data_IF_272152421027
#
_entry.id   IF_272152421027
#
_cell.length_a   1.000
_cell.length_b   1.000
_cell.length_c   1.000
_cell.angle_alpha   90.00
_cell.angle_beta   90.00
_cell.angle_gamma   90.00
#
_symmetry.space_group_name_H-M   'P 1'
#
loop_
_entity.id
_entity.type
_entity.pdbx_description
1 polymer ?
#
# COMPACT_ATOMS: atom_id res chain seq x y z
N UNK A 1 20.78 -29.36 0.64
CA UNK A 1 19.68 -29.11 0.55
C UNK A 1 19.34 -27.94 0.00
N UNK A 2 18.80 -27.74 -1.05
CA UNK A 2 18.94 -26.27 -2.13
C UNK A 2 17.90 -25.30 -1.67
N UNK A 3 18.75 -24.14 -0.97
CA UNK A 3 17.88 -23.11 -0.69
C UNK A 3 16.78 -22.69 -1.46
N UNK A 4 15.97 -21.75 -0.90
CA UNK A 4 14.75 -21.80 -1.37
C UNK A 4 13.49 -20.50 -0.38
N UNK A 5 13.23 -19.69 -0.63
CA UNK A 5 11.70 -19.26 -0.21
C UNK A 5 10.51 -19.76 -0.19
N UNK A 6 9.36 -19.37 0.36
CA UNK A 6 8.23 -19.61 0.30
C UNK A 6 7.69 -19.08 -0.83
N UNK A 7 6.55 -19.56 -2.00
CA UNK A 7 5.85 -19.30 -2.66
C UNK A 7 5.37 -18.28 -2.25
N UNK A 8 5.68 -16.93 -3.16
CA UNK A 8 4.81 -15.81 -3.26
C UNK A 8 4.93 -14.94 -2.47
N UNK A 9 6.40 -15.20 -1.47
CA UNK A 9 7.49 -14.10 -0.58
C UNK A 9 8.55 -14.08 -1.78
N UNK A 10 9.13 -12.45 -1.68
CA UNK A 10 10.38 -12.41 -2.17
C UNK A 10 11.80 -11.92 -1.11
N UNK A 11 12.66 -12.15 -1.37
CA UNK A 11 13.61 -11.14 -0.98
C UNK A 11 13.44 -10.06 -1.91
N UNK A 12 13.99 -8.92 -1.25
CA UNK A 12 14.74 -7.62 -1.72
C UNK A 12 16.13 -7.42 -1.44
N UNK A 13 16.74 -7.17 -2.80
CA UNK A 13 18.42 -6.74 -2.57
C UNK A 13 18.16 -5.18 -2.43
N UNK A 14 19.87 -4.58 -1.93
CA UNK A 14 19.70 -3.20 -1.72
C UNK A 14 19.22 -2.27 -2.08
N UNK A 15 19.38 -2.41 -3.82
CA UNK A 15 18.60 -0.94 -4.90
C UNK A 15 17.19 -1.41 -4.63
N UNK A 16 16.42 -2.31 -4.53
CA UNK A 16 15.18 -3.01 -4.55
C UNK A 16 14.60 -1.94 -3.03
N UNK A 17 15.22 -2.18 -2.07
CA UNK A 17 15.11 -1.90 -0.78
C UNK A 17 14.61 0.06 -0.66
N UNK A 18 15.78 0.30 -1.63
CA UNK A 18 16.39 1.36 -1.48
C UNK A 18 14.81 2.57 -2.41
N UNK A 19 14.59 1.60 -3.77
CA UNK A 19 13.21 1.60 -3.77
C UNK A 19 12.00 1.78 -3.85
N UNK A 20 12.11 0.97 -2.94
CA UNK A 20 10.38 0.25 -1.40
C UNK A 20 10.64 1.96 -0.49
N UNK A 21 11.20 1.85 0.00
CA UNK A 21 11.79 2.97 0.76
C UNK A 21 11.58 4.91 0.38
N UNK A 22 11.66 5.00 -1.36
CA UNK A 22 11.74 5.90 -1.57
C UNK A 22 9.87 5.99 -1.75
N UNK A 23 9.10 4.88 -2.43
CA UNK A 23 7.62 4.88 -1.84
C UNK A 23 7.56 5.33 -0.34
N UNK A 24 7.21 4.64 0.30
CA UNK A 24 7.15 4.71 1.89
C UNK A 24 7.80 6.07 2.27
N UNK A 25 8.68 6.68 2.21
CA UNK A 25 8.91 8.19 2.62
C UNK A 25 8.00 8.83 2.25
N UNK A 26 7.59 9.00 0.63
CA UNK A 26 6.52 9.86 0.01
C UNK A 26 5.56 9.93 0.38
N UNK A 27 5.22 8.65 0.64
CA UNK A 27 3.72 8.35 1.57
C UNK A 27 3.51 8.34 2.56
N UNK A 28 4.56 8.23 3.17
CA UNK A 28 4.49 9.01 5.02
C UNK A 28 4.70 10.40 5.44
N UNK A 29 5.51 11.24 4.61
CA UNK A 29 5.30 12.50 4.00
C UNK A 29 3.92 13.25 3.80
N UNK A 30 3.38 12.77 3.42
CA UNK A 30 2.22 12.71 2.78
C UNK A 30 1.17 12.71 4.08
N UNK A 31 0.96 11.27 4.71
CA UNK A 31 0.12 11.24 5.96
C UNK A 31 0.59 12.48 6.79
N UNK A 32 1.62 12.39 7.21
CA UNK A 32 1.95 13.02 8.24
C UNK A 32 1.75 15.03 8.10
N UNK A 33 1.89 15.23 6.70
CA UNK A 33 1.24 16.77 6.18
C UNK A 33 -0.12 16.72 6.54
N UNK A 34 -0.87 15.72 6.56
CA UNK A 34 -2.45 15.73 6.37
C UNK A 34 -3.00 15.35 7.94
N UNK A 35 -1.50 15.48 8.81
CA UNK A 35 -1.75 15.58 10.44
C UNK A 35 -2.27 13.69 11.01
N UNK A 36 -2.10 12.88 10.19
CA UNK A 36 -2.32 11.53 10.71
C UNK A 36 -1.13 11.34 11.30
N UNK A 37 -0.96 10.09 12.73
CA UNK A 37 -0.36 9.48 13.74
C UNK A 37 0.25 8.37 13.15
N UNK A 38 1.04 8.08 13.09
CA UNK A 38 1.83 6.58 13.03
C UNK A 38 1.39 5.61 14.19
N UNK A 39 1.15 4.45 14.41
CA UNK A 39 0.74 3.61 14.89
C UNK A 39 1.33 2.56 14.22
N UNK A 40 1.32 0.99 15.31
CA UNK A 40 1.81 -0.09 14.84
C UNK A 40 0.82 -1.18 15.84
N UNK A 41 0.75 -2.03 14.72
CA UNK A 41 -0.07 -3.12 15.77
C UNK A 41 0.84 -4.42 15.52
N UNK A 42 0.62 -5.76 16.15
CA UNK A 42 1.01 -7.06 16.32
C UNK A 42 1.33 -7.78 14.41
N UNK A 43 2.10 -8.38 14.71
CA UNK A 43 1.74 -9.14 12.68
C UNK A 43 0.67 -10.26 13.41
N UNK A 44 1.10 -11.04 14.71
CA UNK A 44 0.40 -12.09 14.89
C UNK A 44 -0.26 -11.23 15.73
N UNK A 45 -2.18 -11.82 15.26
CA UNK A 45 -3.32 -11.28 15.92
C UNK A 45 -3.87 -12.84 16.90
N UNK A 46 -4.66 -12.62 17.94
CA UNK A 46 -5.48 -13.82 18.47
C UNK A 46 -6.20 -14.55 16.99
N UNK A 47 -6.38 -15.25 16.62
CA UNK A 47 -7.39 -16.27 15.35
C UNK A 47 -8.80 -15.50 15.52
N UNK A 48 -9.18 -15.34 16.78
CA UNK A 48 -10.47 -14.81 17.11
C UNK A 48 -11.00 -13.50 16.82
N UNK A 49 -9.69 -13.15 16.81
CA UNK A 49 -10.11 -11.69 16.23
C UNK A 49 -10.00 -11.65 14.60
N UNK A 50 -9.35 -12.23 14.06
CA UNK A 50 -9.39 -12.71 12.58
C UNK A 50 -10.44 -13.31 11.94
N UNK A 51 -10.92 -14.05 12.38
CA UNK A 51 -11.55 -15.23 11.68
C UNK A 51 -13.05 -14.75 12.20
N UNK A 52 -13.99 -14.28 10.63
CA UNK A 52 -15.79 -13.98 10.38
C UNK A 52 -15.58 -12.74 10.43
N UNK A 53 -14.63 -11.73 9.91
CA UNK A 53 -14.13 -10.63 9.74
C UNK A 53 -14.08 -10.25 8.59
N UNK A 54 -13.86 -11.08 7.66
CA UNK A 54 -13.65 -11.02 5.60
C UNK A 54 -14.58 -12.03 5.07
N UNK A 55 -15.71 -12.28 5.73
CA UNK A 55 -16.69 -13.47 5.01
C UNK A 55 -15.83 -14.97 4.55
N UNK A 56 -16.56 -15.44 4.03
CA UNK A 56 -16.08 -16.99 3.92
C UNK A 56 -14.91 -17.45 3.08
N UNK A 57 -14.89 -16.37 1.99
CA UNK A 57 -13.51 -16.54 1.04
C UNK A 57 -12.29 -15.81 2.33
N UNK A 58 -12.43 -15.02 2.57
CA UNK A 58 -11.55 -14.45 3.65
C UNK A 58 -10.66 -14.66 4.40
N UNK A 59 -11.59 -15.87 4.75
CA UNK A 59 -11.26 -16.58 6.24
C UNK A 59 -10.20 -17.72 5.99
N UNK A 60 -10.98 -18.44 4.41
CA UNK A 60 -9.73 -19.30 3.58
C UNK A 60 -8.08 -18.92 3.07
N UNK A 61 -8.09 -17.53 3.35
CA UNK A 61 -6.75 -17.03 2.89
C UNK A 61 -6.17 -16.66 3.99
N UNK A 62 -6.36 -16.97 5.47
CA UNK A 62 -5.96 -16.46 6.37
C UNK A 62 -4.48 -17.64 7.10
N UNK A 63 -3.02 -16.97 7.36
CA UNK A 63 -2.28 -18.06 7.68
C UNK A 63 -2.60 -17.76 9.05
N UNK A 64 -2.55 -19.72 9.27
CA UNK A 64 -2.56 -19.80 10.52
C UNK A 64 -1.19 -20.16 11.37
N UNK A 65 -1.34 -19.73 12.53
CA UNK A 65 0.21 -20.70 13.24
C UNK A 65 -0.47 -21.43 14.66
N UNK A 66 0.22 -22.47 14.16
CA UNK A 66 -0.02 -23.78 15.05
C UNK A 66 0.15 -23.52 16.81
N UNK A 67 -0.17 -23.59 17.69
CA UNK A 67 0.51 -23.56 18.69
C UNK A 67 1.90 -24.19 19.13
N UNK A 68 2.32 -23.52 19.78
CA UNK A 68 4.25 -24.36 20.34
C UNK A 68 4.19 -25.26 21.61
N UNK A 69 4.87 -26.21 20.52
CA UNK A 69 4.78 -27.05 21.84
C UNK A 69 4.29 -28.64 20.93
N UNK A 70 4.28 -29.24 21.48
CA UNK A 70 3.03 -30.63 21.50
C UNK A 70 1.48 -29.87 20.71
N UNK A 71 1.48 -29.38 20.03
CA UNK A 71 0.16 -28.74 19.19
C UNK A 71 -0.95 -29.62 18.93
N UNK A 72 -0.75 -30.96 18.89
CA UNK A 72 -2.11 -31.84 19.46
C UNK A 72 -2.41 -32.49 20.55
N UNK A 73 -1.72 -32.06 21.94
CA UNK A 73 -1.80 -32.25 22.90
C UNK A 73 -3.09 -32.25 23.75
N UNK A 74 -3.64 -30.85 22.78
CA UNK A 74 -4.96 -30.40 23.41
C UNK A 74 -6.02 -30.03 22.07
N UNK A 75 -5.41 -30.90 20.97
CA UNK A 75 -6.63 -31.18 20.11
C UNK A 75 -7.80 -31.59 19.87
N UNK A 76 -8.31 -30.97 19.65
CA UNK A 76 -10.31 -31.51 19.44
C UNK A 76 -10.16 -33.29 18.70
N UNK A 77 -10.31 -34.18 19.86
CA UNK A 77 -10.20 -35.67 19.31
C UNK A 77 -10.96 -35.92 18.38
N UNK A 78 -11.96 -35.29 18.11
CA UNK A 78 -13.60 -35.76 17.12
C UNK A 78 -13.25 -35.03 16.41
N UNK A 79 -12.85 -33.85 16.11
CA UNK A 79 -12.48 -33.39 15.05
C UNK A 79 -11.29 -33.59 14.48
N UNK A 80 -10.38 -33.89 14.82
CA UNK A 80 -8.83 -35.06 14.37
C UNK A 80 -10.03 -35.98 13.81
N UNK A 81 -10.21 -37.06 14.41
CA UNK A 81 -10.85 -38.54 13.54
C UNK A 81 -12.18 -38.34 12.37
N UNK A 82 -13.07 -36.90 12.69
CA UNK A 82 -13.43 -36.85 11.51
C UNK A 82 -12.45 -35.93 9.86
N UNK A 83 -11.64 -35.92 10.52
CA UNK A 83 -10.47 -35.05 9.78
C UNK A 83 -10.94 -33.47 9.19
N UNK A 84 -12.29 -33.06 10.16
CA UNK A 84 -12.86 -31.74 10.36
C UNK A 84 -12.00 -30.51 10.49
N UNK A 85 -11.17 -30.10 9.37
CA UNK A 85 -10.47 -28.88 9.22
C UNK A 85 -10.76 -27.80 10.34
N UNK A 86 -12.06 -27.75 9.82
CA UNK A 86 -12.10 -25.83 10.51
C UNK A 86 -12.92 -26.13 12.01
N UNK A 87 -13.34 -27.30 12.25
CA UNK A 87 -13.64 -27.54 13.65
C UNK A 87 -12.69 -27.93 15.06
N UNK A 88 -11.24 -28.52 14.19
CA UNK A 88 -10.34 -28.57 14.63
C UNK A 88 -9.00 -27.92 15.11
N UNK A 89 -9.49 -26.76 14.01
CA UNK A 89 -7.87 -24.99 13.82
C UNK A 89 -8.00 -24.49 15.16
N UNK A 90 -9.19 -24.27 15.87
CA UNK A 90 -8.94 -23.61 17.15
C UNK A 90 -8.32 -24.14 17.86
N UNK A 91 -8.37 -25.51 18.49
CA UNK A 91 -7.66 -26.37 19.39
C UNK A 91 -6.31 -26.60 19.34
N UNK A 92 -5.71 -26.03 17.81
CA UNK A 92 -4.36 -26.11 17.09
C UNK A 92 -3.57 -25.11 16.83
N UNK A 93 -4.82 -24.01 16.83
CA UNK A 93 -3.85 -22.81 16.38
C UNK A 93 -4.72 -21.29 16.73
N UNK A 94 -4.29 -20.94 17.87
CA UNK A 94 -4.94 -19.79 18.53
C UNK A 94 -4.48 -18.55 17.96
N UNK A 95 -3.23 -18.58 17.12
CA UNK A 95 -2.46 -16.85 16.94
C UNK A 95 -2.77 -17.34 14.67
N UNK A 96 -2.76 -16.44 14.58
CA UNK A 96 -2.66 -15.93 12.46
C UNK A 96 -1.93 -14.73 12.65
N UNK A 97 -2.02 -14.45 11.29
CA UNK A 97 -0.90 -13.41 10.72
C UNK A 97 -2.13 -12.44 10.54
N UNK A 98 -1.83 -11.62 10.50
CA UNK A 98 -3.00 -10.23 10.44
C UNK A 98 -3.36 -10.02 8.53
N UNK A 99 -4.46 -10.50 7.85
CA UNK A 99 -4.98 -10.25 6.93
C UNK A 99 -4.90 -8.92 6.20
N UNK A 100 -5.07 -7.98 7.12
CA UNK A 100 -5.27 -6.26 6.90
C UNK A 100 -4.61 -5.69 7.81
N UNK A 101 -4.95 -4.67 8.05
CA UNK A 101 -4.16 -3.55 9.19
C UNK A 101 -5.58 -2.76 9.82
N UNK A 102 -6.89 -3.08 9.11
CA UNK A 102 -7.89 -2.70 9.73
C UNK A 102 -9.14 -3.18 10.78
N UNK A 103 -9.00 -4.51 10.33
CA UNK A 103 -9.28 -5.34 11.70
C UNK A 103 -8.34 -5.22 13.15
N UNK A 104 -6.76 -5.02 12.70
CA UNK A 104 -6.37 -4.69 14.13
C UNK A 104 -6.43 -3.65 14.53
N UNK A 105 -6.81 -2.94 13.80
CA UNK A 105 -6.57 -0.87 13.94
C UNK A 105 -7.97 -1.15 14.74
N UNK A 106 -9.32 -1.67 14.34
CA UNK A 106 -10.84 -1.52 14.95
C UNK A 106 -10.13 -1.92 16.46
N UNK A 107 -9.90 -3.43 16.80
CA UNK A 107 -9.23 -3.75 17.78
C UNK A 107 -8.15 -2.69 18.81
N UNK A 108 -7.46 -2.30 18.31
CA UNK A 108 -6.78 -1.23 18.87
C UNK A 108 -7.20 0.15 18.94
N UNK A 109 -8.37 0.77 18.66
CA UNK A 109 -8.88 1.22 19.17
C UNK A 109 -9.99 1.11 20.38
N UNK A 110 -10.23 -0.02 20.08
CA UNK A 110 -11.25 -0.16 21.31
C UNK A 110 -10.66 -0.63 22.47
N UNK A 111 -9.38 -0.98 22.59
CA UNK A 111 -8.66 -1.39 23.70
C UNK A 111 -8.02 0.30 24.20
N UNK A 112 -7.91 1.11 23.15
CA UNK A 112 -7.39 2.20 23.41
C UNK A 112 -8.50 3.24 23.54
N UNK A 113 -9.49 3.35 23.42
CA UNK A 113 -10.57 4.04 23.27
C UNK A 113 -9.86 5.43 24.65
N UNK A 114 -9.79 5.39 25.54
CA UNK A 114 -10.46 6.07 26.66
C UNK A 114 -8.68 7.09 26.61
N UNK A 115 -7.86 6.61 25.84
CA UNK A 115 -6.22 7.37 25.90
C UNK A 115 -6.39 8.37 24.14
N UNK A 116 -7.31 8.00 23.60
CA UNK A 116 -7.73 8.94 22.00
C UNK A 116 -8.19 9.78 22.11
N UNK A 117 -7.57 10.81 21.57
CA UNK A 117 -8.71 12.07 21.32
C UNK A 117 -9.39 11.52 19.84
N UNK A 118 -10.69 11.99 19.73
CA UNK A 118 -11.42 11.79 18.65
C UNK A 118 -11.94 13.15 18.15
N UNK A 119 -11.87 13.15 16.66
CA UNK A 119 -11.86 12.00 15.73
C UNK A 119 -10.20 11.72 15.87
N UNK A 120 -10.09 10.29 15.62
CA UNK A 120 -8.48 9.71 15.52
C UNK A 120 -8.24 9.73 13.80
N UNK A 121 -7.04 10.44 13.87
CA UNK A 121 -6.19 10.32 12.50
C UNK A 121 -5.22 9.19 12.48
N UNK A 122 -5.24 7.89 11.73
CA UNK A 122 -3.43 7.19 11.83
C UNK A 122 -3.44 6.80 10.56
N UNK A 123 -2.26 6.76 10.99
CA UNK A 123 -1.47 5.49 9.71
C UNK A 123 -1.05 4.83 9.91
N UNK A 124 -0.65 3.79 9.23
CA UNK A 124 0.04 2.74 9.32
C UNK A 124 1.02 1.74 7.88
N UNK A 125 2.04 1.85 7.78
CA UNK A 125 2.84 1.30 6.81
C UNK A 125 3.48 0.03 7.20
N UNK A 126 2.89 -1.14 7.29
CA UNK A 126 3.35 -2.41 7.64
C UNK A 126 3.15 -3.73 7.09
N UNK A 127 3.61 -4.80 7.20
CA UNK A 127 3.40 -6.28 6.15
C UNK A 127 1.85 -6.85 6.26
N UNK A 128 1.54 -7.57 5.57
CA UNK A 128 0.03 -8.23 5.70
C UNK A 128 0.09 -9.17 5.27
N UNK A 129 -0.26 -10.49 5.02
CA UNK A 129 -0.15 -12.25 4.74
C UNK A 129 -1.13 -12.42 4.08
N UNK A 130 -1.64 -12.87 3.08
CA UNK A 130 -3.27 -13.39 2.38
C UNK A 130 -2.44 -14.59 1.44
N UNK A 131 -3.09 -16.21 2.10
CA UNK A 131 -2.61 -17.14 1.28
C UNK A 131 -3.40 -17.05 0.17
N UNK A 132 -3.25 -16.28 -0.80
CA UNK A 132 -3.81 -15.94 -2.12
C UNK A 132 -2.94 -16.67 -3.01
N UNK A 133 -3.75 -17.09 -4.49
CA UNK A 133 -2.56 -17.77 -5.34
C UNK A 133 -1.29 -16.59 -6.05
N UNK A 134 -0.66 -16.57 -5.97
CA UNK A 134 0.77 -15.81 -6.63
C UNK A 134 0.27 -15.41 -8.03
N UNK A 135 0.64 -13.92 -8.25
CA UNK A 135 0.56 -13.62 -9.63
C UNK A 135 1.30 -12.33 -9.60
N UNK A 136 1.13 -11.62 -10.86
CA UNK A 136 2.22 -10.26 -11.31
C UNK A 136 1.14 -9.23 -10.15
N UNK A 137 1.51 -8.53 -9.22
CA UNK A 137 1.04 -7.80 -8.39
C UNK A 137 0.43 -8.01 -7.12
N UNK A 138 0.12 -9.58 -7.31
CA UNK A 138 -0.60 -10.23 -5.96
C UNK A 138 0.40 -11.45 -5.29
N UNK A 139 1.13 -10.98 -3.96
CA UNK A 139 1.75 -11.92 -3.14
C UNK A 139 1.08 -12.18 -2.16
N UNK A 140 1.49 -13.25 -0.91
CA UNK A 140 1.28 -14.10 -0.18
C UNK A 140 2.09 -12.54 1.28
N UNK A 141 2.58 -12.30 1.42
CA UNK A 141 3.36 -11.08 1.67
C UNK A 141 3.85 -10.37 0.77
N UNK A 142 2.98 -8.79 1.73
CA UNK A 142 3.03 -7.44 1.42
C UNK A 142 2.82 -6.48 2.08
N UNK A 143 3.53 -5.33 1.75
CA UNK A 143 2.98 -4.07 2.47
C UNK A 143 1.58 -3.27 2.21
N UNK A 144 0.42 -2.89 2.74
CA UNK A 144 -0.31 -1.80 2.92
C UNK A 144 0.46 -0.81 3.72
N UNK A 145 -0.39 0.49 3.19
CA UNK A 145 0.02 1.81 3.74
C UNK A 145 -1.22 2.41 3.74
N UNK A 146 -1.81 2.15 4.94
CA UNK A 146 -3.86 2.37 5.31
C UNK A 146 -3.41 4.31 6.16
N UNK A 147 -4.01 4.48 6.37
CA UNK A 147 -5.03 5.78 6.36
C UNK A 147 -5.89 6.10 6.85
N UNK A 148 -6.60 6.05 8.05
CA UNK A 148 -8.10 6.34 8.63
C UNK A 148 -8.25 7.27 9.44
N UNK A 149 -9.44 7.99 9.74
CA UNK A 149 -9.92 8.62 10.39
C UNK A 149 -10.58 7.78 11.02
N UNK A 150 -10.88 8.06 12.34
CA UNK A 150 -12.26 7.16 12.76
C UNK A 150 -12.63 7.99 14.14
N UNK A 151 -13.98 8.01 14.53
CA UNK A 151 -15.19 9.16 15.32
C UNK A 151 -15.44 10.28 14.81
N UNK A 152 -15.99 10.37 13.37
CA UNK A 152 -16.39 11.20 12.72
C UNK A 152 -17.22 10.01 11.47
N UNK A 153 -19.20 10.96 11.11
CA UNK A 153 -19.29 10.98 10.40
C UNK A 153 -19.35 11.92 9.18
N UNK A 154 -18.14 13.15 9.53
CA UNK A 154 -17.69 14.42 8.45
C UNK A 154 -17.25 13.90 6.67
N UNK A 155 -18.09 14.18 5.67
CA UNK A 155 -17.63 13.68 4.60
C UNK A 155 -16.52 14.65 4.14
N UNK A 156 -15.92 15.75 5.52
CA UNK A 156 -14.73 16.31 4.90
C UNK A 156 -13.61 15.04 4.72
N UNK A 157 -13.56 14.13 5.22
CA UNK A 157 -12.22 13.06 5.17
C UNK A 157 -12.07 11.96 3.92
N UNK A 158 -13.73 12.43 3.41
CA UNK A 158 -13.42 11.52 1.89
C UNK A 158 -12.62 12.23 0.86
N UNK A 159 -13.17 13.73 1.35
CA UNK A 159 -12.30 14.32 0.05
C UNK A 159 -10.93 14.54 0.69
N UNK A 160 -10.56 15.30 1.71
CA UNK A 160 -8.90 14.53 2.37
C UNK A 160 -8.56 13.09 1.86
N UNK A 161 -9.33 12.17 1.70
CA UNK A 161 -8.57 10.86 1.14
C UNK A 161 -8.48 10.84 -0.11
N UNK A 162 -9.62 11.84 -0.94
CA UNK A 162 -8.71 11.70 -2.32
C UNK A 162 -7.41 12.59 -2.36
N UNK A 163 -7.13 13.86 -1.60
CA UNK A 163 -6.30 14.59 -2.19
C UNK A 163 -5.36 13.75 -1.44
N UNK A 164 -4.99 13.18 -0.82
CA UNK A 164 -4.20 12.27 0.05
C UNK A 164 -3.64 11.38 -1.57
N UNK A 165 -4.53 10.85 -2.00
CA UNK A 165 -4.10 9.75 -3.45
C UNK A 165 -3.74 10.63 -4.38
N UNK A 166 -4.14 11.72 -4.46
CA UNK A 166 -3.56 12.95 -5.59
C UNK A 166 -2.42 13.37 -5.40
N UNK A 167 -1.92 13.59 -4.26
CA UNK A 167 -0.26 13.85 -3.87
C UNK A 167 0.28 12.76 -4.03
N UNK A 168 -0.01 12.05 -3.58
CA UNK A 168 1.09 10.75 -2.96
C UNK A 168 1.51 10.16 -4.76
N UNK A 169 0.43 10.37 -5.71
CA UNK A 169 0.93 9.19 -6.99
C UNK A 169 1.42 10.92 -7.70
N UNK A 170 0.81 12.05 -7.89
CA UNK A 170 1.72 13.02 -8.48
C UNK A 170 2.90 13.09 -7.76
N UNK A 171 3.28 13.14 -6.38
CA UNK A 171 5.10 13.04 -5.76
C UNK A 171 5.56 11.53 -6.60
N UNK A 172 4.50 10.93 -7.03
CA UNK A 172 4.95 9.34 -7.70
C UNK A 172 5.27 9.26 -8.84
N UNK A 173 5.03 10.60 -9.71
CA UNK A 173 4.64 10.80 -11.04
C UNK A 173 3.95 9.53 -12.02
N UNK A 174 2.99 8.74 -11.10
CA UNK A 174 2.41 7.82 -11.58
C UNK A 174 0.31 8.60 -12.14
N UNK A 175 0.51 8.94 -12.70
CA UNK A 175 -0.54 9.69 -13.83
C UNK A 175 -2.25 8.36 -13.06
N UNK A 176 -3.02 8.74 -12.38
CA UNK A 176 -4.02 7.68 -11.62
C UNK A 176 -5.29 8.26 -12.01
N UNK A 177 -6.49 7.58 -11.77
CA UNK A 177 -7.89 7.64 -12.07
C UNK A 177 -7.92 7.73 -10.63
N UNK A 178 -8.92 8.29 -9.79
CA UNK A 178 -9.37 7.95 -8.48
C UNK A 178 -11.02 7.33 -8.62
N UNK A 179 -11.16 6.79 -8.26
CA UNK A 179 -12.99 6.25 -8.74
C UNK A 179 -13.45 6.48 -7.14
N UNK A 180 -14.56 7.14 -7.06
CA UNK A 180 -15.59 7.34 -6.27
C UNK A 180 -16.97 6.32 -6.22
N UNK A 181 -17.75 5.44 -5.41
CA UNK A 181 -18.79 5.56 -5.84
C UNK A 181 -19.19 5.48 -4.20
N UNK A 182 -20.87 5.14 -3.70
CA UNK A 182 -21.47 4.83 -2.85
C UNK A 182 -22.12 4.00 -2.15
N UNK A 183 -22.19 2.91 -1.27
CA UNK A 183 -22.67 1.68 -1.14
C UNK A 183 -24.44 1.83 -1.19
N UNK A 184 -24.65 3.02 -0.70
CA UNK A 184 -26.04 3.50 -0.65
C UNK A 184 -26.39 3.23 -1.91
N UNK A 185 -26.03 3.90 -2.92
CA UNK A 185 -26.73 4.12 -4.42
C UNK A 185 -26.54 2.82 -4.87
N UNK A 186 -25.80 1.73 -4.61
CA UNK A 186 -25.84 0.31 -5.04
C UNK A 186 -27.24 -0.24 -4.18
N UNK A 187 -27.31 0.01 -2.83
CA UNK A 187 -28.38 -0.33 -2.25
C UNK A 187 -29.87 -0.01 -2.51
N UNK A 188 -29.57 1.41 -2.91
CA UNK A 188 -30.83 2.17 -3.88
C UNK A 188 -31.02 1.56 -5.12
N UNK A 189 -29.92 0.99 -5.63
CA UNK A 189 -30.17 0.63 -6.87
C UNK A 189 -30.66 -0.91 -7.12
N UNK A 190 -30.46 -1.78 -5.88
CA UNK A 190 -30.72 -2.97 -5.82
C UNK A 190 -32.22 -2.92 -5.15
N UNK A 191 -32.74 -2.10 -4.68
CA UNK A 191 -34.35 -1.88 -4.20
C UNK A 191 -35.25 -1.57 -5.43
N UNK A 192 -34.40 -0.19 -5.86
CA UNK A 192 -35.19 -0.05 -7.55
C UNK A 192 -35.56 -1.09 -8.38
N UNK A 193 -34.92 -2.09 -8.85
CA UNK A 193 -34.78 -3.23 -9.56
C UNK A 193 -35.45 -4.37 -8.60
N UNK A 194 -35.63 -4.35 -7.69
CA UNK A 194 -36.44 -5.24 -6.83
C UNK A 194 -35.76 -6.44 -6.46
N UNK A 195 -34.74 -6.78 -5.80
CA UNK A 195 -33.62 -7.48 -5.67
C UNK A 195 -33.15 -6.96 -4.70
N UNK A 196 -33.52 -6.75 -3.43
CA UNK A 196 -32.64 -6.17 -2.26
C UNK A 196 -31.94 -7.41 -1.80
N UNK A 197 -33.13 -8.22 -1.37
CA UNK A 197 -32.32 -9.66 -0.87
C UNK A 197 -31.12 -10.14 -1.60
N UNK A 198 -30.36 -9.73 -2.99
CA UNK A 198 -29.50 -10.73 -4.08
C UNK A 198 -28.58 -9.08 -3.79
N UNK A 199 -28.62 -7.85 -3.01
CA UNK A 199 -27.63 -7.41 -2.88
C UNK A 199 -26.08 -7.77 -2.78
N UNK A 200 -25.78 -8.51 -2.28
CA UNK A 200 -24.17 -9.35 -1.83
C UNK A 200 -24.19 -9.90 -3.25
N UNK A 201 -25.39 -10.42 -4.09
CA UNK A 201 -24.44 -11.43 -5.17
C UNK A 201 -24.42 -10.57 -6.56
N UNK A 202 -25.52 -9.10 -6.74
CA UNK A 202 -25.20 -8.38 -7.78
C UNK A 202 -23.63 -7.18 -7.39
N UNK A 203 -24.02 -7.06 -6.32
CA UNK A 203 -22.35 -6.28 -6.23
C UNK A 203 -21.32 -7.28 -6.51
N UNK A 204 -21.11 -8.61 -5.90
CA UNK A 204 -20.03 -9.23 -6.75
C UNK A 204 -20.10 -9.81 -7.91
N UNK A 205 -20.93 -9.85 -8.78
CA UNK A 205 -21.24 -9.77 -10.22
C UNK A 205 -20.92 -8.72 -10.80
N UNK A 206 -21.12 -7.29 -10.55
CA UNK A 206 -20.64 -5.82 -11.02
C UNK A 206 -19.28 -5.71 -10.92
N UNK A 207 -18.77 -6.32 -9.45
CA UNK A 207 -16.94 -6.66 -9.45
C UNK A 207 -16.48 -7.19 -10.57
N UNK A 208 -16.94 -7.89 -11.59
CA UNK A 208 -16.44 -8.55 -12.99
C UNK A 208 -16.14 -7.59 -13.85
N UNK A 209 -17.43 -7.09 -13.62
CA UNK A 209 -17.66 -6.53 -14.88
C UNK A 209 -16.52 -6.00 -16.47
N UNK A 210 -15.68 -5.55 -15.78
CA UNK A 210 -14.11 -5.67 -16.53
C UNK A 210 -13.21 -6.79 -16.99
N UNK A 211 -13.76 -7.59 -16.08
CA UNK A 211 -13.64 -9.16 -16.11
C UNK A 211 -14.06 -10.37 -17.35
N UNK A 212 -15.26 -10.46 -17.72
CA UNK A 212 -16.40 -11.21 -18.08
C UNK A 212 -17.27 -10.76 -18.70
N UNK A 213 -17.15 -9.03 -19.16
CA UNK A 213 -17.98 -8.29 -19.62
C UNK A 213 -19.84 -8.20 -19.17
N UNK A 214 -20.38 -7.45 -20.23
CA UNK A 214 -21.88 -7.36 -19.63
C UNK A 214 -22.90 -9.11 -19.57
N UNK A 215 -22.63 -9.11 -20.56
CA UNK A 215 -23.24 -10.83 -20.96
C UNK A 215 -22.97 -11.93 -19.92
N UNK A 216 -21.75 -11.76 -19.18
CA UNK A 216 -21.18 -11.76 -18.47
C UNK A 216 -21.56 -11.81 -16.74
N UNK A 217 -21.92 -10.80 -16.68
CA UNK A 217 -22.05 -9.92 -15.28
C UNK A 217 -23.58 -10.86 -15.68
N UNK A 218 -24.29 -10.40 -16.27
CA UNK A 218 -25.91 -11.12 -16.43
C UNK A 218 -26.02 -12.31 -16.33
N UNK A 219 -25.75 -13.10 -16.69
CA UNK A 219 -25.37 -14.69 -16.48
C UNK A 219 -24.98 -14.93 -15.12
N UNK A 220 -23.86 -14.07 -14.67
CA UNK A 220 -23.33 -14.35 -13.46
C UNK A 220 -25.23 -13.98 -12.47
N UNK A 221 -25.54 -12.81 -12.18
CA UNK A 221 -26.51 -12.65 -11.23
C UNK A 221 -27.81 -13.79 -12.17
N UNK A 222 -27.95 -13.77 -12.81
CA UNK A 222 -29.17 -14.82 -13.35
C UNK A 222 -29.03 -16.37 -12.56
N UNK A 223 -27.80 -16.78 -12.71
CA UNK A 223 -27.42 -17.89 -11.78
C UNK A 223 -27.59 -18.11 -10.29
N UNK A 224 -27.40 -16.62 -10.09
CA UNK A 224 -27.41 -16.54 -8.73
C UNK A 224 -29.60 -16.43 -8.32
N UNK A 225 -30.02 -16.33 -9.05
CA UNK A 225 -31.56 -16.38 -8.58
C UNK A 225 -32.03 -14.66 -9.18
N UNK A 226 -31.25 -14.22 -9.98
CA UNK A 226 -31.68 -12.86 -10.41
C UNK A 226 -32.05 -12.68 -11.16
N UNK A 227 -33.61 -12.29 -11.64
CA UNK A 227 -34.37 -11.72 -12.61
C UNK A 227 -33.41 -11.38 -13.74
N UNK A 228 -33.46 -12.04 -15.11
CA UNK A 228 -32.92 -11.35 -15.98
C UNK A 228 -33.19 -9.82 -17.04
N UNK A 229 -34.35 -9.65 -16.93
CA UNK A 229 -35.11 -8.31 -16.52
C UNK A 229 -34.24 -7.37 -15.49
N UNK A 230 -34.01 -7.95 -14.53
CA UNK A 230 -33.53 -6.83 -13.35
C UNK A 230 -32.30 -6.96 -13.76
N UNK A 231 -31.35 -8.06 -13.62
CA UNK A 231 -29.71 -7.86 -14.21
C UNK A 231 -29.77 -6.81 -15.24
N UNK A 232 -30.80 -7.25 -16.45
CA UNK A 232 -30.36 -5.59 -17.48
C UNK A 232 -30.72 -4.56 -17.36
N UNK A 233 -31.49 -3.87 -16.08
CA UNK A 233 -31.43 -3.00 -15.95
C UNK A 233 -30.52 -2.20 -15.01
N UNK A 234 -29.80 -3.24 -14.16
CA UNK A 234 -28.37 -3.25 -13.49
C UNK A 234 -27.31 -2.63 -14.19
N UNK A 235 -27.09 -3.54 -15.41
CA UNK A 235 -26.05 -3.13 -16.13
C UNK A 235 -26.41 -2.00 -17.52
N UNK A 236 -27.58 -1.71 -17.53
CA UNK A 236 -28.03 -0.41 -18.45
C UNK A 236 -27.72 0.84 -17.69
N UNK A 237 -28.20 0.85 -16.50
CA UNK A 237 -28.19 2.22 -15.50
C UNK A 237 -26.41 2.24 -15.14
N UNK A 238 -25.67 1.07 -14.53
CA UNK A 238 -24.37 1.74 -14.50
C UNK A 238 -23.62 1.64 -15.55
N UNK A 239 -24.08 1.98 -16.75
CA UNK A 239 -22.67 2.00 -17.80
C UNK A 239 -22.88 3.72 -18.02
N UNK A 240 -23.95 4.15 -17.53
CA UNK A 240 -23.47 5.98 -17.05
C UNK A 240 -22.90 5.87 -16.46
N UNK A 241 -21.62 6.85 -16.28
CA UNK A 241 -21.19 7.77 -15.12
C UNK A 241 -21.21 8.76 -15.03
N UNK A 242 -22.77 9.43 -15.00
CA UNK A 242 -23.35 10.47 -14.89
C UNK A 242 -23.95 10.35 -13.73
N UNK A 243 -23.70 11.04 -12.37
CA UNK A 243 -24.10 10.99 -11.16
C UNK A 243 -26.05 11.86 -11.00
N UNK A 244 -26.08 12.56 -12.00
CA UNK A 244 -27.16 13.16 -11.82
C UNK A 244 -28.37 11.90 -13.02
N UNK A 245 -28.22 11.33 -13.55
CA UNK A 245 -28.91 10.38 -14.12
C UNK A 245 -29.09 9.17 -13.23
N UNK A 246 -28.19 8.94 -11.88
CA UNK A 246 -28.18 8.15 -10.74
C UNK A 246 -29.82 9.16 -9.96
N UNK A 247 -29.64 10.14 -9.82
CA UNK A 247 -30.37 11.16 -8.56
C UNK A 247 -31.74 11.00 -9.50
N UNK A 248 -32.13 11.20 -10.92
CA UNK A 248 -33.45 10.97 -11.62
C UNK A 248 -34.33 9.73 -11.64
N UNK A 249 -33.39 8.74 -12.09
CA UNK A 249 -33.47 7.34 -11.73
C UNK A 249 -33.98 6.96 -10.96
N UNK A 250 -33.46 7.10 -9.50
CA UNK A 250 -33.34 6.88 -8.22
C UNK A 250 -34.06 7.29 -7.31
N UNK A 251 -34.81 8.58 -7.79
CA UNK A 251 -35.49 9.68 -7.30
C UNK A 251 -36.65 9.08 -5.89
N UNK A 252 -36.89 8.14 -6.30
CA UNK A 252 -37.88 7.38 -4.86
C UNK A 252 -37.63 6.56 -4.28
N UNK A 253 -35.95 6.62 -4.11
CA UNK A 253 -35.23 5.62 -3.12
C UNK A 253 -34.09 6.67 -2.67
N UNK A 254 -34.88 6.24 -1.33
CA UNK A 254 -34.41 7.41 0.03
C UNK A 254 -32.86 7.23 0.16
N UNK A 255 -32.47 6.08 0.60
CA UNK A 255 -30.86 5.51 0.81
C UNK A 255 -30.13 5.85 -0.66
N UNK A 256 -30.58 5.34 -1.75
CA UNK A 256 -29.83 6.35 -2.94
C UNK A 256 -29.80 7.70 -2.67
N UNK A 257 -30.58 8.54 -2.82
CA UNK A 257 -30.48 9.81 -2.44
C UNK A 257 -29.79 10.14 -1.47
N UNK A 258 -29.27 9.73 -0.39
CA UNK A 258 -28.76 10.12 0.93
C UNK A 258 -27.28 9.64 0.13
N UNK A 259 -26.79 8.48 -0.52
CA UNK A 259 -25.20 8.13 -0.93
C UNK A 259 -24.98 8.96 -2.15
N UNK A 260 -26.22 9.99 -2.87
CA UNK A 260 -25.82 10.62 -3.97
C UNK A 260 -25.65 12.25 -4.04
N UNK A 261 -26.22 12.39 -2.20
CA UNK A 261 -25.86 13.80 -1.77
C UNK A 261 -24.72 13.76 -1.10
N UNK A 262 -24.20 12.58 -0.66
CA UNK A 262 -22.40 12.54 0.05
C UNK A 262 -21.90 12.69 -0.90
N UNK A 263 -21.89 11.71 -1.80
CA UNK A 263 -20.65 12.10 -3.08
C UNK A 263 -20.90 13.62 -3.54
N UNK A 264 -21.78 14.12 -3.97
CA UNK A 264 -21.92 15.81 -4.42
C UNK A 264 -21.20 16.43 -3.44
N UNK A 265 -21.56 16.59 -2.50
CA UNK A 265 -20.93 17.05 -0.70
C UNK A 265 -19.25 16.57 -1.00
N UNK A 266 -18.81 15.66 -1.25
CA UNK A 266 -17.62 15.39 -1.51
C UNK A 266 -16.63 16.37 -3.02
N UNK A 267 -17.52 16.20 -3.37
CA UNK A 267 -17.35 17.00 -4.49
C UNK A 267 -17.44 18.57 -4.65
N UNK A 268 -18.47 18.95 -3.69
CA UNK A 268 -18.52 20.30 -3.29
C UNK A 268 -16.84 20.65 -2.79
N UNK A 269 -16.36 19.81 -1.94
CA UNK A 269 -15.22 20.39 -1.20
C UNK A 269 -14.35 19.85 -2.31
N UNK A 270 -13.88 19.03 -2.90
CA UNK A 270 -13.00 18.99 -3.92
C UNK A 270 -12.91 20.10 -5.32
N UNK A 271 -13.68 20.72 -5.21
CA UNK A 271 -14.05 22.19 -6.08
C UNK A 271 -13.32 23.33 -5.66
N UNK A 272 -12.91 23.26 -4.67
CA UNK A 272 -11.83 24.36 -3.55
C UNK A 272 -10.68 24.02 -3.90
N UNK A 273 -9.94 22.61 -4.66
CA UNK A 273 -9.05 22.18 -4.59
C UNK A 273 -8.19 22.43 -6.16
N UNK A 274 -6.64 22.25 -5.83
CA UNK A 274 -6.50 21.99 -7.22
C UNK A 274 -5.81 20.41 -7.21
N UNK A 275 -6.47 19.75 -8.02
CA UNK A 275 -5.90 17.95 -8.05
C UNK A 275 -5.13 18.17 -9.37
N UNK A 276 -4.23 17.47 -9.51
CA UNK A 276 -3.59 16.36 -10.72
C UNK A 276 -4.29 15.58 -11.44
N UNK A 277 -4.90 14.83 -10.29
CA UNK A 277 -5.08 13.26 -11.00
C UNK A 277 -6.85 13.47 -10.84
N UNK A 278 -7.70 12.96 -11.86
CA UNK A 278 -9.19 13.08 -11.71
C UNK A 278 -9.30 12.54 -10.72
N UNK A 279 -10.93 12.85 -9.88
CA UNK A 279 -12.04 11.99 -9.32
C UNK A 279 -13.03 11.82 -9.66
N UNK A 280 -13.71 10.65 -10.32
CA UNK A 280 -14.66 10.24 -11.02
C UNK A 280 -15.72 9.32 -10.27
N UNK A 281 -16.63 9.83 -10.63
CA UNK A 281 -17.98 8.65 -10.12
C UNK A 281 -18.12 7.60 -10.83
N UNK A 282 -17.67 5.95 -10.35
CA UNK A 282 -17.82 4.73 -11.24
C UNK A 282 -19.24 4.24 -10.69
N UNK A 283 -20.14 4.08 -11.11
CA UNK A 283 -21.12 3.03 -10.55
C UNK A 283 -20.81 1.70 -10.66
N UNK A 284 -19.75 1.46 -11.46
CA UNK A 284 -19.59 -0.18 -11.60
C UNK A 284 -18.60 -0.51 -10.48
N UNK A 285 -17.91 0.88 -9.78
CA UNK A 285 -17.37 0.56 -8.79
C UNK A 285 -18.11 -0.58 -7.37
N UNK A 286 -18.26 -1.33 -6.88
CA UNK A 286 -19.22 -2.81 -6.30
C UNK A 286 -18.14 -3.30 -5.27
N UNK A 287 -17.25 -2.89 -5.40
CA UNK A 287 -15.78 -3.58 -4.81
C UNK A 287 -15.96 -3.34 -3.21
N UNK A 288 -15.06 -4.04 -2.17
CA UNK A 288 -15.00 -3.81 -1.18
C UNK A 288 -15.14 -5.10 -0.14
N UNK A 289 -14.53 -4.91 1.08
CA UNK A 289 -15.39 -5.58 2.38
C UNK A 289 -16.62 -5.51 2.46
N UNK A 290 -17.36 -6.40 2.92
CA UNK A 290 -18.72 -6.33 3.50
C UNK A 290 -18.75 -5.44 4.27
N UNK A 291 -17.98 -4.76 4.61
CA UNK A 291 -18.20 -3.86 6.14
C UNK A 291 -18.37 -2.34 5.76
N UNK A 292 -17.86 -1.96 4.81
CA UNK A 292 -18.05 -0.80 3.75
C UNK A 292 -19.47 -0.01 4.07
N UNK A 293 -20.09 0.88 4.25
CA UNK A 293 -21.25 1.04 4.48
C UNK A 293 -21.65 2.76 3.74
N UNK A 294 -20.76 3.13 2.88
CA UNK A 294 -21.08 4.98 2.71
C UNK A 294 -20.05 5.07 1.44
N UNK A 295 -19.29 5.30 1.20
CA UNK A 295 -18.26 6.02 0.31
C UNK A 295 -17.11 4.85 -0.02
N UNK A 296 -17.03 4.71 -1.16
CA UNK A 296 -16.20 3.44 -1.20
C UNK A 296 -15.34 4.10 -2.66
N UNK A 297 -13.39 3.78 -2.46
CA UNK A 297 -13.03 4.47 -3.23
C UNK A 297 -12.00 3.07 -4.10
N UNK A 298 -11.38 3.66 -5.21
CA UNK A 298 -10.49 2.66 -6.05
C UNK A 298 -9.55 3.52 -6.81
N UNK A 299 -8.20 3.21 -7.06
CA UNK A 299 -7.17 3.68 -7.79
C UNK A 299 -6.46 3.01 -8.56
N UNK A 300 -6.79 3.08 -10.01
CA UNK A 300 -6.31 2.80 -11.51
C UNK A 300 -5.41 3.64 -11.73
N UNK A 301 -4.23 3.03 -12.21
CA UNK A 301 -3.40 3.61 -12.73
C UNK A 301 -3.39 3.74 -14.83
N UNK A 302 -3.73 4.61 -14.82
CA UNK A 302 -3.95 5.54 -16.18
C UNK A 302 -2.91 4.66 -17.66
N UNK A 303 -3.81 3.67 -18.63
CA UNK A 303 -2.51 3.09 -19.16
C UNK A 303 -1.91 2.06 -18.30
N UNK A 304 -1.93 1.52 -17.85
CA UNK A 304 -1.55 0.54 -17.03
C UNK A 304 -2.37 -0.80 -17.02
N UNK A 305 -1.81 -1.91 -16.88
CA UNK A 305 -2.38 -3.01 -16.99
C UNK A 305 -1.75 -3.69 -15.88
N UNK A 306 -2.39 -3.27 -14.49
CA UNK A 306 -2.51 -3.53 -13.16
C UNK A 306 -3.40 -3.31 -12.81
N UNK A 307 -3.88 -4.51 -11.45
CA UNK A 307 -5.20 -4.24 -10.83
C UNK A 307 -5.07 -2.58 -10.13
N UNK A 308 -6.45 -2.61 -8.99
CA UNK A 308 -6.02 -1.45 -7.95
C UNK A 308 -4.82 -1.00 -7.71
N UNK A 309 -4.51 -0.03 -7.42
CA UNK A 309 -3.39 0.74 -6.71
C UNK A 309 -3.47 0.88 -5.17
N UNK A 310 -4.91 1.36 -4.98
CA UNK A 310 -5.13 1.64 -3.84
C UNK A 310 -6.93 1.53 -4.09
N UNK A 311 -7.14 1.57 -2.84
CA UNK A 311 -8.98 1.45 -2.43
C UNK A 311 -9.25 1.57 -1.08
N UNK A 312 -10.60 1.78 -1.00
CA UNK A 312 -10.97 1.67 0.81
C UNK A 312 -12.23 1.98 0.64
N UNK A 313 -12.44 2.72 1.73
CA UNK A 313 -14.27 3.53 2.13
C UNK A 313 -14.70 3.64 3.73
N UNK A 314 -15.90 4.06 3.79
CA UNK A 314 -16.16 4.67 4.90
C UNK A 314 -17.30 3.34 5.87
N UNK A 315 -16.95 2.98 7.09
CA UNK A 315 -17.82 1.53 7.63
C UNK A 315 -17.88 2.23 8.72
N UNK A 316 -19.47 2.00 9.25
CA UNK A 316 -20.31 2.54 10.00
C UNK A 316 -19.79 1.96 11.43
N UNK A 317 -19.29 0.61 11.60
CA UNK A 317 -19.36 -0.27 12.78
C UNK A 317 -18.64 -1.29 12.88
N UNK A 318 -17.04 -1.13 12.35
CA UNK A 318 -16.07 -2.05 12.47
C UNK A 318 -15.99 -2.35 13.55
N UNK A 319 -15.90 -1.11 14.47
CA UNK A 319 -15.38 -1.70 16.14
C UNK A 319 -16.42 -2.65 17.28
N UNK A 320 -17.12 -2.28 16.42
CA UNK A 320 -18.88 -2.91 17.26
C UNK A 320 -18.56 -4.47 16.96
N UNK A 321 -17.78 -5.23 16.67
CA UNK A 321 -17.05 -6.38 16.42
C UNK A 321 -16.67 -6.89 17.97
N UNK A 322 -15.95 -6.14 18.51
CA UNK A 322 -15.15 -6.02 19.51
C UNK A 322 -15.87 -4.87 20.82
N UNK A 323 -16.77 -4.57 20.78
CA UNK A 323 -17.94 -3.74 21.64
C UNK A 323 -18.07 -2.52 21.68
N UNK A 324 -17.18 -2.47 20.72
CA UNK A 324 -17.27 -0.48 20.79
C UNK A 324 -18.30 -0.08 19.40
N UNK A 325 -19.83 -0.05 19.89
CA UNK A 325 -21.02 0.85 19.04
C UNK A 325 -20.74 2.13 18.48
N UNK A 326 -21.67 2.49 17.34
CA UNK A 326 -21.37 3.70 16.83
C UNK A 326 -20.23 4.31 16.61
N UNK A 327 -19.52 3.94 15.98
CA UNK A 327 -18.39 4.47 15.41
C UNK A 327 -17.79 4.32 14.35
N UNK A 328 -18.45 5.34 13.57
CA UNK A 328 -18.02 5.49 12.14
C UNK A 328 -16.45 6.09 11.68
N UNK A 329 -16.28 5.14 10.93
CA UNK A 329 -14.46 5.86 10.17
C UNK A 329 -14.89 5.85 8.99
N UNK A 330 -13.61 6.29 8.43
CA UNK A 330 -13.33 6.33 7.03
C UNK A 330 -11.96 5.88 6.40
N UNK A 331 -11.89 5.07 5.48
CA UNK A 331 -10.28 4.81 5.26
C UNK A 331 -9.80 4.19 4.22
N UNK A 332 -8.68 4.46 3.86
CA UNK A 332 -7.73 4.00 2.53
C UNK A 332 -6.71 3.16 2.45
N UNK A 333 -6.28 2.24 1.43
CA UNK A 333 -5.38 1.85 1.73
C UNK A 333 -4.62 1.54 0.49
N UNK A 334 -2.74 1.68 -0.20
CA UNK A 334 -2.34 1.67 -0.95
C UNK A 334 -1.68 0.75 -1.04
N UNK A 335 -1.46 -0.03 -1.52
CA UNK A 335 -0.91 -1.51 -2.24
C UNK A 335 0.72 -1.36 -2.60
N UNK A 336 1.58 -1.09 -1.51
CA UNK A 336 3.05 -0.44 -1.91
C UNK A 336 3.57 -1.53 -3.21
N UNK A 337 3.32 -2.64 -3.36
CA UNK A 337 3.83 -3.92 -4.10
C UNK A 337 3.64 -3.54 -5.74
N UNK A 338 2.29 -3.16 -5.84
CA UNK A 338 1.83 -2.91 -6.88
C UNK A 338 2.26 -1.68 -7.28
N UNK A 339 2.56 -0.76 -6.27
CA UNK A 339 3.14 0.82 -7.15
C UNK A 339 4.58 0.19 -7.36
N UNK A 340 5.32 -0.32 -6.76
CA UNK A 340 6.70 -0.49 -6.88
C UNK A 340 6.85 -1.32 -8.57
N UNK A 341 5.84 -2.64 -8.51
CA UNK A 341 6.14 -2.71 -9.66
C UNK A 341 5.75 -2.01 -11.20
N UNK A 342 4.46 -1.20 -10.93
CA UNK A 342 4.37 -0.50 -12.03
C UNK A 342 5.79 0.78 -12.16
N UNK A 343 6.00 1.23 -10.87
CA UNK A 343 7.24 2.46 -11.22
C UNK A 343 8.16 2.05 -11.71
N UNK A 344 8.29 0.31 -11.41
CA UNK A 344 9.91 -0.55 -12.00
C UNK A 344 9.26 -0.44 -13.52
N UNK A 345 8.46 -0.96 -14.03
CA UNK A 345 7.83 -1.41 -15.33
C UNK A 345 7.77 -0.13 -16.27
N UNK A 346 7.32 1.32 -15.81
CA UNK A 346 7.40 2.24 -16.24
C UNK A 346 8.80 3.36 -16.01
N UNK A 347 10.15 2.46 -15.94
CA UNK A 347 11.39 3.39 -15.43
C UNK A 347 11.11 4.61 -14.47
N UNK A 348 10.66 4.63 -13.55
CA UNK A 348 9.41 6.09 -12.98
C UNK A 348 10.56 6.33 -11.51
N UNK A 349 11.77 6.03 -11.50
CA UNK A 349 12.22 5.79 -9.85
C UNK A 349 13.53 7.01 -10.40
N UNK A 350 13.83 7.53 -9.76
CA UNK A 350 15.01 8.68 -9.96
C UNK A 350 16.12 7.39 -9.35
N UNK A 351 17.26 8.17 -10.82
CA UNK A 351 18.47 7.08 -10.94
C UNK A 351 19.29 7.50 -9.50
N UNK A 352 19.28 8.14 -8.67
CA UNK A 352 20.09 8.29 -7.86
C UNK A 352 19.47 7.42 -6.41
N UNK A 353 18.97 6.75 -6.60
CA UNK A 353 18.22 5.16 -5.92
C UNK A 353 19.08 4.01 -6.00
N UNK A 354 20.13 4.23 -7.40
CA UNK A 354 20.64 3.28 -7.82
C UNK A 354 21.85 2.75 -7.07
N UNK A 355 22.42 4.11 -6.22
CA UNK A 355 24.19 4.04 -5.41
C UNK A 355 23.45 3.97 -4.08
N UNK A 356 24.10 3.37 -3.18
CA UNK A 356 24.45 3.37 -1.71
C UNK A 356 25.21 4.49 -1.62
N UNK A 357 26.09 4.86 -2.02
CA UNK A 357 27.44 5.79 -2.17
C UNK A 357 27.32 6.89 -3.13
N UNK A 358 27.68 8.10 -2.30
CA UNK A 358 27.96 9.14 -3.20
C UNK A 358 29.55 8.82 -3.30
N UNK A 359 30.34 8.55 -2.56
CA UNK A 359 32.02 8.33 -2.88
C UNK A 359 32.84 7.55 -2.65
N UNK A 360 34.10 6.84 -2.79
CA UNK A 360 34.61 5.89 -2.28
C UNK A 360 36.48 6.33 -2.54
N UNK A 361 36.57 6.44 -1.49
CA UNK A 361 37.87 6.77 -1.38
C UNK A 361 39.05 5.78 -1.41
N UNK A 362 39.94 5.77 -2.35
CA UNK A 362 40.61 4.45 -2.97
C UNK A 362 42.09 5.34 -2.22
N UNK A 363 43.38 4.64 -2.17
CA UNK A 363 44.10 4.92 -1.70
C UNK A 363 45.53 4.05 -2.12
N UNK A 364 46.66 4.77 -2.69
CA UNK A 364 47.91 4.10 -3.15
C UNK A 364 48.85 3.55 -2.25
N UNK A 365 48.84 4.25 -1.03
CA UNK A 365 49.61 3.43 0.12
C UNK A 365 49.12 3.66 1.50
N UNK A 366 49.68 3.25 2.30
CA UNK A 366 49.40 3.41 3.66
C UNK A 366 48.94 4.84 4.56
N UNK A 367 49.91 5.70 4.36
CA UNK A 367 50.02 6.67 4.62
C UNK A 367 48.92 7.84 3.90
N UNK A 368 48.47 7.53 2.44
CA UNK A 368 47.17 7.82 1.73
C UNK A 368 46.30 7.57 2.14
N UNK A 369 46.20 5.91 2.92
CA UNK A 369 44.78 5.74 3.38
C UNK A 369 44.61 6.09 4.62
N UNK A 370 45.98 6.62 5.57
CA UNK A 370 45.40 6.82 6.96
C UNK A 370 44.89 8.19 6.71
N UNK A 371 45.55 9.09 5.88
CA UNK A 371 44.67 10.21 5.65
C UNK A 371 43.36 10.08 4.90
N UNK A 372 43.53 9.54 4.15
CA UNK A 372 41.68 9.30 3.77
C UNK A 372 40.40 8.81 4.74
N UNK A 373 41.20 8.08 5.54
CA UNK A 373 40.72 7.68 7.08
C UNK A 373 40.16 9.11 7.95
N UNK A 374 41.31 9.68 8.08
CA UNK A 374 41.33 10.64 8.53
C UNK A 374 40.28 11.94 8.40
N UNK A 375 39.96 12.37 7.05
CA UNK A 375 38.65 12.76 6.12
C UNK A 375 37.39 12.31 6.26
N UNK A 376 37.19 10.89 6.46
CA UNK A 376 35.81 10.26 6.78
C UNK A 376 34.77 11.11 7.79
N UNK A 377 35.02 11.31 8.62
CA UNK A 377 34.56 12.29 9.66
C UNK A 377 33.89 13.69 9.54
N UNK A 378 34.73 14.53 8.50
CA UNK A 378 34.56 15.75 7.76
C UNK A 378 33.52 15.29 6.90
N UNK A 379 33.37 14.36 5.96
CA UNK A 379 33.09 13.84 4.94
C UNK A 379 30.94 13.51 5.06
N UNK A 380 31.29 12.94 6.43
CA UNK A 380 29.95 12.08 6.72
C UNK A 380 29.29 13.22 7.78
N UNK A 381 29.81 14.24 7.95
CA UNK A 381 29.09 15.35 8.92
C UNK A 381 28.46 16.17 7.69
N UNK A 382 29.58 16.42 6.89
CA UNK A 382 29.07 17.30 5.90
C UNK A 382 27.41 16.06 4.61
N UNK A 383 27.26 15.22 5.53
CA UNK A 383 25.96 14.24 4.72
C UNK A 383 26.31 13.13 3.89
N UNK A 384 27.61 13.34 3.42
CA UNK A 384 27.91 12.60 2.28
C UNK A 384 27.98 10.51 2.47
N UNK A 385 27.72 10.11 1.89
CA UNK A 385 27.64 8.73 1.76
C UNK A 385 29.18 8.33 1.13
N UNK A 386 29.83 8.07 2.33
CA UNK A 386 31.15 7.76 1.84
C UNK A 386 32.29 6.71 2.35
N UNK A 387 32.96 6.00 1.87
CA UNK A 387 33.48 4.26 2.12
C UNK A 387 34.89 4.60 1.55
N UNK A 388 35.95 4.91 2.21
CA UNK A 388 36.82 4.38 2.31
C UNK A 388 37.42 3.06 1.81
N UNK A 389 38.41 3.02 1.09
CA UNK A 389 38.36 1.28 0.66
C UNK A 389 39.77 0.59 1.70
N UNK A 390 38.78 -1.04 2.19
CA UNK A 390 39.17 -1.02 3.64
C UNK A 390 40.99 -1.57 3.68
N UNK A 391 41.42 -1.39 2.82
CA UNK A 391 43.24 -1.48 2.93
C UNK A 391 43.88 -1.01 1.13
N UNK A 392 45.21 -0.88 1.52
CA UNK A 392 45.78 -0.46 0.21
C UNK A 392 45.83 -1.59 -0.33
N UNK A 393 45.94 -1.12 -1.99
CA UNK A 393 45.74 -2.40 -3.29
C UNK A 393 46.44 -1.77 -4.65
N UNK A 394 46.09 -2.80 -5.56
CA UNK A 394 46.31 -2.10 -6.82
C UNK A 394 45.37 -1.47 -7.33
N UNK A 395 45.74 -0.33 -7.87
CA UNK A 395 44.16 0.90 -8.23
C UNK A 395 43.03 0.06 -8.79
N UNK A 396 43.75 -0.92 -9.69
CA UNK A 396 42.42 -1.37 -10.53
C UNK A 396 41.37 -2.19 -9.89
N UNK A 397 42.09 -2.71 -8.71
CA UNK A 397 40.97 -3.88 -7.94
C UNK A 397 40.22 -2.70 -6.93
N UNK A 398 40.63 -1.23 -6.70
CA UNK A 398 40.18 -0.89 -5.34
C UNK A 398 38.82 0.18 -6.55
N UNK A 399 39.47 0.41 -8.04
CA UNK A 399 38.63 1.06 -8.79
C UNK A 399 36.84 -0.24 -9.41
N UNK A 400 37.47 -1.45 -9.58
CA UNK A 400 36.33 -2.10 -9.63
C UNK A 400 35.53 -2.37 -8.46
N UNK A 401 35.83 -2.16 -7.17
CA UNK A 401 35.05 -1.90 -5.98
C UNK A 401 34.23 -0.88 -6.25
N UNK A 402 34.90 0.25 -6.28
CA UNK A 402 33.94 1.30 -6.27
C UNK A 402 33.11 1.57 -7.22
N UNK A 403 32.93 1.22 -8.60
CA UNK A 403 32.30 0.60 -10.02
C UNK A 403 31.18 -0.79 -9.25
N UNK A 404 31.34 -1.49 -8.67
CA UNK A 404 30.54 -2.44 -8.20
C UNK A 404 29.20 -2.01 -6.86
N UNK A 405 29.99 -1.25 -6.16
CA UNK A 405 29.38 -0.18 -5.08
C UNK A 405 28.49 0.83 -5.79
N UNK A 406 28.73 1.14 -7.07
CA UNK A 406 27.71 1.79 -8.03
C UNK A 406 28.41 3.85 -7.47
N UNK A 407 29.45 3.34 -6.69
CA UNK A 407 29.70 4.99 -6.27
C UNK A 407 29.68 5.99 -7.14
N UNK A 408 29.39 7.11 -7.45
CA UNK A 408 29.15 8.12 -8.31
C UNK A 408 30.21 8.83 -8.49
N UNK A 409 31.43 9.29 -7.45
CA UNK A 409 32.62 9.61 -7.37
C UNK A 409 33.36 8.77 -6.48
N UNK A 410 34.84 8.57 -7.05
CA UNK A 410 35.95 8.54 -6.61
C UNK A 410 37.16 9.26 -6.53
N UNK A 411 37.57 9.50 -5.34
CA UNK A 411 38.28 10.44 -4.47
C UNK A 411 40.00 9.35 -4.56
N UNK A 412 40.53 9.81 -5.29
CA UNK A 412 41.88 9.56 -5.52
C UNK A 412 43.13 9.55 -4.68
N UNK A 413 44.11 9.49 -3.82
CA UNK A 413 44.74 9.83 -2.69
C UNK A 413 46.07 9.32 -3.03
N UNK A 414 47.17 9.26 -3.66
CA UNK A 414 48.62 9.07 -3.95
C UNK A 414 49.69 10.16 -2.92
N UNK A 415 50.76 10.19 -3.47
CA UNK A 415 51.65 10.86 -2.74
C UNK A 415 51.51 12.32 -3.02
N UNK A 416 51.50 12.70 -4.41
CA UNK A 416 51.15 14.07 -4.85
C UNK A 416 49.62 14.85 -3.81
N UNK A 417 48.87 13.78 -3.57
CA UNK A 417 47.43 14.47 -3.32
C UNK A 417 47.81 14.08 -1.65
N UNK A 418 48.48 13.46 -1.37
CA UNK A 418 48.69 13.54 0.37
C UNK A 418 49.78 14.67 0.31
N UNK A 419 50.97 15.46 -0.08
CA UNK A 419 51.50 16.34 -0.29
C UNK A 419 50.37 17.43 -0.18
N UNK A 420 50.00 17.27 -1.03
CA UNK A 420 49.19 18.92 -1.36
C UNK A 420 47.75 18.54 -0.28
N UNK A 421 47.79 18.05 0.19
CA UNK A 421 46.27 17.43 1.14
C UNK A 421 45.26 17.71 0.19
N UNK A 422 45.26 17.31 -1.15
CA UNK A 422 44.21 17.29 -2.11
C UNK A 422 43.79 15.72 -2.50
N UNK A 423 42.48 15.97 -3.20
CA UNK A 423 41.87 14.90 -3.76
C UNK A 423 42.19 14.61 -5.08
N UNK A 424 42.09 13.71 -6.15
CA UNK A 424 42.56 13.56 -7.19
C UNK A 424 40.73 12.84 -7.33
N UNK A 425 40.01 13.63 -7.70
CA UNK A 425 37.96 13.71 -7.68
C UNK A 425 37.53 12.80 -9.29
N UNK A 426 37.47 12.22 -9.24
CA UNK A 426 36.93 11.30 -10.32
C UNK A 426 35.10 10.98 -10.50
N UNK A 427 34.60 11.83 -11.66
CA UNK A 427 33.45 11.56 -11.62
C UNK A 427 33.35 9.90 -12.62
N UNK A 428 32.38 9.39 -11.94
CA UNK A 428 32.84 7.65 -12.47
C UNK A 428 31.37 7.56 -13.61
N UNK A 429 30.67 8.45 -13.97
CA UNK A 429 29.31 8.45 -15.29
C UNK A 429 30.06 9.29 -15.99
N UNK A 430 30.78 10.52 -16.06
CA UNK A 430 30.96 11.33 -17.36
C UNK A 430 32.92 11.12 -17.29
N UNK A 431 33.64 10.39 -16.37
CA UNK A 431 34.93 10.26 -16.77
C UNK A 431 36.08 11.26 -16.22
N UNK A 432 35.21 12.35 -15.82
CA UNK A 432 35.64 13.35 -16.16
C UNK A 432 36.66 13.32 -14.52
N UNK A 433 37.68 13.83 -14.48
CA UNK A 433 38.81 13.45 -13.33
C UNK A 433 39.51 15.31 -12.77
N UNK A 434 39.60 15.55 -11.95
CA UNK A 434 40.36 16.63 -11.37
C UNK A 434 40.75 16.97 -10.20
N UNK A 435 42.11 18.02 -9.78
CA UNK A 435 42.30 17.77 -8.62
C UNK A 435 41.67 18.94 -7.33
N UNK A 436 40.98 18.83 -6.08
CA UNK A 436 40.37 19.21 -5.67
C UNK A 436 40.79 19.21 -3.93
N UNK A 437 40.16 20.40 -3.28
CA UNK A 437 40.70 20.35 -1.93
C UNK A 437 39.64 19.48 -1.09
N UNK A 438 39.31 18.98 -0.20
CA UNK A 438 38.25 19.00 0.92
C UNK A 438 36.98 19.24 0.50
N UNK A 439 36.63 20.79 0.65
CA UNK A 439 35.54 21.59 0.74
C UNK A 439 35.09 21.37 -0.83
N UNK A 440 36.07 21.82 -1.72
CA UNK A 440 35.30 21.16 -2.96
C UNK A 440 34.78 19.99 -3.21
N UNK A 441 35.64 19.59 -2.82
CA UNK A 441 35.27 17.86 -2.91
C UNK A 441 33.50 17.51 -2.52
N UNK A 442 33.47 18.28 -1.20
CA UNK A 442 32.30 18.40 -0.30
C UNK A 442 30.66 19.16 -1.48
N UNK A 443 31.25 20.25 -2.08
CA UNK A 443 30.23 20.80 -2.79
C UNK A 443 30.12 20.33 -3.87
N UNK A 444 30.62 19.42 -4.19
CA UNK A 444 30.84 18.88 -5.93
C UNK A 444 29.80 17.63 -5.72
N UNK A 445 30.03 16.96 -4.31
CA UNK A 445 29.28 15.31 -4.42
C UNK A 445 27.63 15.50 -3.58
N UNK A 446 27.74 16.46 -3.16
CA UNK A 446 26.61 17.01 -2.37
C UNK A 446 25.48 17.96 -3.76
#
# INVERSE_FOLDING_TARGET
>A
MKSSIPKGTRDFGTTEVRKRNYIFGIIRQVFEKYGFDSIETPVMENLSTLTGKYGEEGDKLLFKVLNNGDYLAKADQAALDERASNKLTPSISKRGLRYDLTVPFARFVVMHQNELAFPFKRYQIQPVWRADRPAKGRYQEFYQCDVDVIGSDALIYEAELCQIYDEIFSALKLPVEIRINNRKILAGLSAFVGIEAQFQDMTVAIDKLDKIGESGVIDEMVKKGIPESAAQQVIDLIQHKDLSKFEDVLQGQDLAQEGIAEIKKVYQYLASCSLSNQVVFDPCLARGLNYYTGAIFEVVGLNIDMGSLGGGGRYADLTSIFGLKNMSGVGVSLGAERIYDVMLDKDLFPDNLESALDLVIVAMDQDAHDYGFAQLDTLRKAGIRVELYPEPAKMKKQMKYANARGARYVAIIGSEELQNQQFSLKDMESGAQALVDIQTLINRVQ
#
